data_IF_205392593729
#
_entry.id   IF_205392593729
#
_cell.length_a   1.000
_cell.length_b   1.000
_cell.length_c   1.000
_cell.angle_alpha   90.00
_cell.angle_beta   90.00
_cell.angle_gamma   90.00
#
_symmetry.space_group_name_H-M   'P 1'
#
loop_
_entity.id
_entity.type
_entity.pdbx_description
1 polymer ?
#
# COMPACT_ATOMS: atom_id res chain seq x y z
N UNK A 1 7.29 42.21 -45.93
CA UNK A 1 8.48 41.91 -44.81
C UNK A 1 8.09 41.37 -43.79
N UNK A 2 8.10 42.00 -43.07
CA UNK A 2 7.76 42.65 -41.53
C UNK A 2 6.27 41.09 -41.27
N UNK A 3 5.24 41.19 -41.41
CA UNK A 3 4.24 40.26 -41.37
C UNK A 3 4.23 39.09 -41.68
N UNK A 4 4.81 38.61 -42.86
CA UNK A 4 5.34 37.31 -42.96
C UNK A 4 6.81 36.91 -42.00
N UNK A 5 7.19 37.80 -41.64
CA UNK A 5 8.56 36.90 -40.32
C UNK A 5 7.56 36.59 -39.20
N UNK A 6 6.35 37.73 -39.06
CA UNK A 6 5.49 37.29 -37.62
C UNK A 6 4.60 35.94 -37.89
N UNK A 7 4.32 35.96 -39.07
CA UNK A 7 3.34 34.54 -39.46
C UNK A 7 4.39 33.54 -39.17
N UNK A 8 5.74 32.99 -39.29
CA UNK A 8 6.46 32.16 -39.34
C UNK A 8 6.82 31.88 -37.68
N UNK A 9 7.07 33.09 -37.39
CA UNK A 9 7.34 32.80 -35.49
C UNK A 9 6.03 32.39 -34.86
N UNK A 10 5.15 32.82 -35.30
CA UNK A 10 3.76 32.32 -35.27
C UNK A 10 3.52 30.64 -35.29
N UNK A 11 3.70 30.73 -36.64
CA UNK A 11 3.60 29.10 -36.83
C UNK A 11 4.99 27.88 -35.89
N UNK A 12 5.89 28.68 -35.49
CA UNK A 12 7.08 27.73 -34.95
C UNK A 12 7.23 27.63 -33.47
N UNK A 13 5.88 28.32 -32.67
CA UNK A 13 5.20 28.57 -31.62
C UNK A 13 4.41 27.36 -31.25
N UNK A 14 3.76 26.83 -32.70
CA UNK A 14 3.12 25.50 -31.94
C UNK A 14 3.29 24.59 -32.43
N UNK A 15 4.59 24.05 -32.94
CA UNK A 15 5.71 23.01 -32.76
C UNK A 15 6.06 22.11 -31.45
N UNK A 16 6.25 22.99 -30.86
CA UNK A 16 7.40 22.87 -29.48
C UNK A 16 6.16 22.32 -28.53
N UNK A 17 4.84 22.32 -28.29
CA UNK A 17 4.07 21.61 -27.27
C UNK A 17 3.66 20.11 -27.40
N UNK A 18 4.40 19.64 -26.95
CA UNK A 18 4.36 17.82 -26.51
C UNK A 18 3.57 18.08 -25.09
N UNK A 19 2.14 17.64 -25.20
CA UNK A 19 1.36 17.70 -23.39
C UNK A 19 1.86 16.20 -23.30
N UNK A 20 2.98 16.52 -21.86
CA UNK A 20 2.88 15.42 -21.05
C UNK A 20 1.76 15.00 -20.21
N UNK A 21 1.64 14.14 -20.36
CA UNK A 21 0.67 13.57 -19.38
C UNK A 21 1.08 12.85 -18.58
N UNK A 22 1.60 13.19 -17.69
CA UNK A 22 1.88 12.23 -16.36
C UNK A 22 1.15 11.36 -15.76
N UNK A 23 0.65 9.89 -15.73
CA UNK A 23 -0.12 9.72 -14.59
C UNK A 23 0.11 9.27 -13.50
N UNK A 24 -0.84 10.42 -12.64
CA UNK A 24 -0.39 10.33 -11.33
C UNK A 24 -0.41 9.04 -10.10
N UNK A 25 -0.02 8.42 -9.95
CA UNK A 25 -0.10 6.81 -9.30
C UNK A 25 -1.33 6.99 -8.42
N UNK A 26 -2.26 6.23 -7.97
CA UNK A 26 -3.24 6.11 -6.79
C UNK A 26 -2.15 5.40 -5.97
N UNK A 27 -2.45 6.29 -5.06
CA UNK A 27 -1.86 5.71 -3.85
C UNK A 27 -2.97 4.88 -2.65
N UNK A 28 -4.15 4.70 -2.99
CA UNK A 28 -4.82 3.97 -2.57
C UNK A 28 -5.93 3.30 -3.67
N UNK A 29 -5.82 2.48 -4.65
CA UNK A 29 -7.17 2.00 -5.63
C UNK A 29 -7.58 1.63 -5.16
N UNK A 30 -7.89 1.04 -4.07
CA UNK A 30 -8.80 0.39 -3.30
C UNK A 30 -10.09 1.11 -2.50
N UNK A 31 -9.41 2.50 -2.13
CA UNK A 31 -9.99 3.77 -1.58
C UNK A 31 -10.98 3.34 -0.57
N UNK A 32 -9.79 2.48 0.87
CA UNK A 32 -10.63 1.90 1.98
C UNK A 32 -10.36 2.63 2.80
N UNK A 33 -11.36 3.22 3.90
CA UNK A 33 -11.45 3.55 4.80
C UNK A 33 -11.27 2.61 5.91
N UNK A 34 -9.60 2.88 6.05
CA UNK A 34 -9.21 1.85 6.80
C UNK A 34 -7.58 3.29 7.52
N UNK A 35 -6.72 3.64 8.19
CA UNK A 35 -5.53 4.36 8.50
C UNK A 35 -4.70 3.58 7.82
N UNK A 36 -4.41 2.03 8.21
CA UNK A 36 -3.75 1.19 7.61
C UNK A 36 -4.40 -0.28 6.96
N UNK A 37 -3.83 -0.87 6.21
CA UNK A 37 -4.63 -2.16 5.45
C UNK A 37 -3.68 -2.96 4.69
N UNK A 38 -3.64 -4.08 4.51
CA UNK A 38 -2.78 -5.14 4.05
C UNK A 38 -3.25 -6.11 3.18
N UNK A 39 -3.61 -6.73 2.30
CA UNK A 39 -3.90 -7.94 1.93
C UNK A 39 -3.24 -8.98 0.86
N UNK A 40 -2.98 -9.89 1.87
CA UNK A 40 -1.73 -10.62 1.23
C UNK A 40 -2.68 -12.23 1.10
N UNK A 41 -2.33 -12.73 -0.25
CA UNK A 41 -2.52 -13.96 -0.20
C UNK A 41 -1.71 -15.21 0.27
N UNK A 42 -3.07 -16.24 0.79
CA UNK A 42 -2.55 -16.55 2.43
C UNK A 42 -1.67 -18.20 1.92
N UNK A 43 -1.61 -18.45 0.72
CA UNK A 43 -0.75 -19.83 0.27
C UNK A 43 0.94 -19.01 -0.24
N UNK A 44 1.02 -18.01 -0.80
CA UNK A 44 2.35 -17.40 -1.04
C UNK A 44 2.75 -16.64 -0.73
N UNK A 45 1.70 -16.11 0.67
CA UNK A 45 2.96 -14.69 1.07
C UNK A 45 2.77 -13.32 0.24
N UNK A 46 2.26 -13.50 -1.20
CA UNK A 46 2.53 -12.31 -1.95
C UNK A 46 1.16 -11.18 -1.17
N UNK A 47 2.61 -10.18 -1.26
CA UNK A 47 1.27 -9.17 -0.95
C UNK A 47 0.46 -8.73 -1.83
N UNK A 48 -0.28 -7.90 -2.58
CA UNK A 48 -1.43 -7.83 -3.23
C UNK A 48 -2.26 -6.20 -3.16
N UNK A 49 -2.07 -5.73 -1.88
CA UNK A 49 -2.11 -4.53 -1.67
C UNK A 49 -1.93 -4.17 -0.37
N UNK A 50 -1.54 -2.72 -0.06
CA UNK A 50 -0.87 -1.80 1.16
C UNK A 50 -1.46 -0.63 0.75
N UNK A 51 -1.65 -0.09 2.49
CA UNK A 51 -2.27 1.22 2.44
C UNK A 51 -1.04 1.75 4.17
N UNK A 52 -0.23 2.03 4.46
CA UNK A 52 0.58 2.43 5.25
C UNK A 52 1.04 1.30 6.08
N UNK A 53 1.34 -0.18 5.27
CA UNK A 53 1.19 -1.19 6.42
C UNK A 53 2.55 -1.24 7.23
N UNK A 54 3.66 -0.42 6.92
CA UNK A 54 4.54 -0.43 7.62
C UNK A 54 4.50 1.22 8.85
N UNK A 55 3.61 1.53 8.88
CA UNK A 55 3.34 2.81 9.69
C UNK A 55 2.55 1.91 11.18
N UNK A 56 3.27 2.69 12.25
CA UNK A 56 3.16 1.76 13.92
C UNK A 56 2.07 2.76 14.05
N UNK A 57 1.46 1.82 14.64
CA UNK A 57 -0.06 2.10 15.00
C UNK A 57 -0.49 1.34 16.48
N UNK A 58 -1.45 1.65 17.25
CA UNK A 58 -1.68 1.12 18.46
C UNK A 58 -2.84 -0.04 18.30
N UNK A 59 -1.87 -1.33 18.44
CA UNK A 59 -2.66 -2.64 18.05
C UNK A 59 -4.11 -2.66 18.67
N UNK A 60 -4.03 -2.24 19.95
CA UNK A 60 -5.28 -2.81 20.96
C UNK A 60 -5.31 -3.72 21.38
N UNK A 61 -6.71 -4.55 21.00
CA UNK A 61 -7.13 -6.60 21.39
C UNK A 61 -5.92 -7.16 20.08
N UNK A 62 -5.75 -6.56 19.00
CA UNK A 62 -4.86 -7.56 18.23
C UNK A 62 -3.71 -7.78 18.94
N UNK A 63 -3.18 -7.37 20.26
CA UNK A 63 -2.10 -7.71 21.03
C UNK A 63 -2.58 -9.09 21.19
N UNK A 64 -3.64 -9.57 21.25
CA UNK A 64 -4.04 -10.78 22.14
C UNK A 64 -3.26 -12.13 20.62
N UNK A 65 -3.41 -11.59 19.65
CA UNK A 65 -3.01 -12.69 18.90
C UNK A 65 -1.61 -13.02 18.80
N UNK A 66 -0.76 -12.56 19.25
CA UNK A 66 0.81 -12.84 19.71
C UNK A 66 0.40 -13.49 20.64
N UNK A 67 -0.61 -13.22 21.89
CA UNK A 67 -0.21 -14.26 23.04
C UNK A 67 -1.24 -15.25 23.07
N UNK A 68 -1.77 -15.73 22.15
CA UNK A 68 -2.22 -17.20 21.54
C UNK A 68 -1.42 -17.73 21.01
N UNK A 69 -0.68 -17.12 19.65
CA UNK A 69 0.45 -17.46 19.03
C UNK A 69 1.65 -18.45 20.19
N UNK A 70 2.00 -17.41 21.30
CA UNK A 70 3.05 -17.63 21.85
C UNK A 70 2.50 -19.06 22.66
N UNK A 71 1.09 -19.01 23.44
CA UNK A 71 0.42 -20.30 23.93
C UNK A 71 0.39 -21.45 23.48
N UNK A 72 0.07 -21.33 21.77
CA UNK A 72 0.08 -22.59 21.13
C UNK A 72 1.40 -23.11 20.80
N UNK A 73 2.53 -22.19 20.56
CA UNK A 73 4.03 -22.67 20.51
C UNK A 73 4.41 -23.75 21.81
N UNK A 74 3.86 -23.26 22.55
CA UNK A 74 4.60 -23.99 24.11
C UNK A 74 3.37 -24.87 24.15
N UNK A 75 1.83 -25.08 24.01
CA UNK A 75 1.44 -26.49 23.34
C UNK A 75 2.35 -27.74 22.34
N UNK A 76 2.12 -26.73 21.29
CA UNK A 76 2.96 -27.51 20.27
C UNK A 76 4.36 -28.16 20.67
N UNK A 77 5.18 -27.54 21.74
CA UNK A 77 6.63 -28.13 22.61
C UNK A 77 6.40 -28.82 23.66
N UNK A 78 5.17 -29.01 23.90
CA UNK A 78 4.58 -30.04 24.84
C UNK A 78 5.24 -29.16 26.24
N UNK A 79 5.00 -28.05 26.40
CA UNK A 79 5.13 -27.54 28.08
C UNK A 79 4.44 -27.21 28.77
N UNK A 80 3.13 -27.12 28.11
CA UNK A 80 1.91 -26.81 28.56
C UNK A 80 0.80 -27.77 27.94
N UNK A 81 -0.42 -27.85 28.33
CA UNK A 81 -1.41 -29.06 27.74
C UNK A 81 -2.39 -28.06 27.71
N UNK A 82 -3.60 -28.76 26.71
CA UNK A 82 -4.89 -27.83 26.65
C UNK A 82 -5.65 -28.06 27.73
N UNK A 83 -5.92 -29.02 28.64
CA UNK A 83 -6.52 -29.54 29.60
C UNK A 83 -5.82 -28.60 31.00
N UNK A 84 -4.96 -28.33 30.91
CA UNK A 84 -4.07 -27.92 32.23
C UNK A 84 -4.68 -26.67 32.53
N UNK A 85 -5.47 -27.09 34.04
CA UNK A 85 -6.07 -26.58 35.51
C UNK A 85 -4.69 -26.20 36.16
N UNK A 86 -5.18 -25.12 37.41
CA UNK A 86 -4.29 -24.41 38.10
C UNK A 86 -4.33 -25.59 39.07
#
# INVERSE_FOLDING_TARGET
>A
MISFVLIQSLLLSFLGTTIQVQAQPIADPLRLRAEASILVDGKSGKILYEKNAEQPLALASMTKILTEYLIFEKIKENRISWTQTT
#
